data_IF_893689913407
#
_entry.id   IF_893689913407
#
_cell.length_a   1.000
_cell.length_b   1.000
_cell.length_c   1.000
_cell.angle_alpha   90.00
_cell.angle_beta   90.00
_cell.angle_gamma   90.00
#
_symmetry.space_group_name_H-M   'P 1'
#
loop_
_entity.id
_entity.type
_entity.pdbx_description
1 polymer ?
#
# COMPACT_ATOMS: atom_id res chain seq x y z
N UNK A 1 -30.20 16.22 0.92
CA UNK A 1 -29.51 16.85 1.64
C UNK A 1 -28.68 18.10 0.89
N UNK A 2 -28.80 19.39 0.86
CA UNK A 2 -27.72 20.36 0.43
C UNK A 2 -26.39 20.21 0.81
N UNK A 3 -25.96 19.84 -0.46
CA UNK A 3 -24.31 19.97 -0.81
C UNK A 3 -23.41 21.39 -0.21
N UNK A 4 -23.15 21.25 0.74
CA UNK A 4 -22.73 22.78 1.21
C UNK A 4 -21.20 22.47 1.28
N UNK A 5 -20.68 23.17 -0.34
CA UNK A 5 -19.63 23.64 -0.66
C UNK A 5 -18.84 24.16 0.58
N UNK A 6 -17.55 23.98 1.27
CA UNK A 6 -17.23 24.71 2.24
C UNK A 6 -16.74 25.94 2.00
N UNK A 7 -16.41 27.10 2.02
CA UNK A 7 -15.57 28.25 1.71
C UNK A 7 -13.75 27.31 1.76
N UNK A 8 -13.02 28.27 1.40
CA UNK A 8 -11.52 27.44 1.34
C UNK A 8 -11.46 28.46 2.94
N UNK A 9 -11.10 28.23 4.18
CA UNK A 9 -10.66 29.06 5.27
C UNK A 9 -9.55 28.35 5.65
N UNK A 10 -8.52 29.85 5.83
CA UNK A 10 -7.33 29.33 7.29
C UNK A 10 -7.46 30.20 8.12
N UNK A 11 -7.11 29.31 9.52
CA UNK A 11 -7.05 30.73 10.61
C UNK A 11 -5.64 30.49 11.03
N UNK A 12 -5.20 32.15 10.62
CA UNK A 12 -3.58 32.21 10.73
C UNK A 12 -3.73 32.76 12.30
N UNK A 13 -2.63 32.45 12.99
CA UNK A 13 -1.93 33.39 14.39
C UNK A 13 -0.90 34.10 14.42
N UNK A 14 -0.66 35.58 14.12
CA UNK A 14 1.07 35.82 13.90
C UNK A 14 1.65 35.63 15.47
N UNK A 15 2.47 35.55 15.15
CA UNK A 15 3.08 35.83 16.65
C UNK A 15 4.57 36.62 16.23
N UNK A 16 5.21 36.98 17.65
CA UNK A 16 6.17 38.12 17.52
C UNK A 16 7.26 38.12 16.88
N UNK A 17 8.06 38.70 16.11
CA UNK A 17 8.97 37.80 14.90
C UNK A 17 8.44 37.37 13.66
N UNK A 18 7.11 37.77 13.30
CA UNK A 18 7.15 37.90 11.87
C UNK A 18 6.94 36.25 11.90
N UNK A 19 6.76 35.39 12.75
CA UNK A 19 6.77 33.89 13.17
C UNK A 19 4.83 33.65 12.35
N UNK A 20 4.10 32.99 11.74
CA UNK A 20 2.59 32.50 11.36
C UNK A 20 1.99 31.13 11.71
N UNK A 21 1.48 31.05 12.11
CA UNK A 21 0.76 29.62 12.34
C UNK A 21 -0.50 29.75 11.60
N UNK A 22 -0.34 28.97 10.53
CA UNK A 22 -1.53 28.18 9.82
C UNK A 22 -2.31 27.07 10.87
N UNK A 23 -3.85 27.21 10.80
CA UNK A 23 -4.41 25.97 10.78
C UNK A 23 -5.82 25.80 10.33
N UNK A 24 -6.42 24.80 10.15
CA UNK A 24 -7.61 24.53 9.36
C UNK A 24 -8.56 25.00 10.63
N UNK A 25 -9.61 25.65 10.14
CA UNK A 25 -10.63 26.23 10.88
C UNK A 25 -11.66 24.48 11.06
N UNK A 26 -11.15 23.77 9.92
CA UNK A 26 -11.99 22.19 10.71
C UNK A 26 -12.01 21.15 11.31
N UNK A 27 -12.29 21.41 11.92
CA UNK A 27 -12.45 19.67 12.95
C UNK A 27 -12.04 18.88 12.20
N UNK A 28 -11.10 17.78 12.36
CA UNK A 28 -11.04 16.66 11.60
C UNK A 28 -11.19 15.48 12.93
N UNK A 29 -11.83 14.84 13.11
CA UNK A 29 -11.90 13.91 14.51
C UNK A 29 -10.77 12.52 13.66
N UNK A 30 -9.92 12.91 14.78
CA UNK A 30 -9.19 12.29 14.82
C UNK A 30 -9.94 10.66 14.58
N UNK A 31 -9.73 9.41 13.95
CA UNK A 31 -10.37 7.85 13.86
C UNK A 31 -9.15 7.33 14.81
N UNK A 32 -9.21 6.39 15.53
CA UNK A 32 -8.05 5.75 16.06
C UNK A 32 -8.11 4.54 15.37
N UNK A 33 -9.28 4.14 14.24
CA UNK A 33 -8.95 2.64 13.66
C UNK A 33 -8.06 2.73 12.18
N UNK A 34 -7.21 1.89 12.25
CA UNK A 34 -6.28 1.73 11.67
C UNK A 34 -6.81 1.41 10.09
N UNK A 35 -6.34 1.68 9.13
CA UNK A 35 -6.39 1.31 7.40
C UNK A 35 -6.71 0.17 7.42
N UNK A 36 -6.18 -0.65 7.98
CA UNK A 36 -6.99 -2.37 8.31
C UNK A 36 -8.41 -2.64 8.39
N UNK A 37 -8.57 -1.85 9.54
CA UNK A 37 -9.91 -2.25 10.17
C UNK A 37 -11.01 -0.96 9.00
N UNK A 38 -10.40 0.15 8.67
CA UNK A 38 -11.54 0.62 7.70
C UNK A 38 -11.60 -0.03 6.26
N UNK A 39 -10.58 -1.05 6.11
CA UNK A 39 -10.30 -1.69 4.80
C UNK A 39 -11.35 -2.94 5.03
N UNK A 40 -11.76 -3.11 6.02
CA UNK A 40 -12.79 -4.48 6.47
C UNK A 40 -14.28 -3.90 6.85
N UNK A 41 -14.19 -2.66 7.05
CA UNK A 41 -15.77 -1.63 7.40
C UNK A 41 -16.26 -1.52 5.77
N UNK A 42 -15.43 -1.28 4.76
CA UNK A 42 -15.59 -0.86 2.79
C UNK A 42 -15.92 -2.34 2.83
N UNK A 43 -15.27 -3.51 3.21
CA UNK A 43 -15.41 -5.10 2.12
C UNK A 43 -16.63 -5.05 3.06
N UNK A 44 -17.14 -5.06 3.91
CA UNK A 44 -18.49 -5.32 4.60
C UNK A 44 -19.37 -4.56 3.98
N UNK A 45 -19.72 -3.26 3.58
CA UNK A 45 -20.32 -2.46 3.65
C UNK A 45 -20.88 -2.70 1.71
N UNK A 46 -19.50 -2.82 1.06
CA UNK A 46 -19.96 -2.73 -0.41
C UNK A 46 -19.27 -4.10 -0.46
N UNK A 47 -19.58 -5.52 -0.07
CA UNK A 47 -18.59 -6.55 -0.63
C UNK A 47 -19.07 -6.80 -2.35
N UNK A 48 -20.50 -6.29 -2.67
CA UNK A 48 -20.42 -6.91 -4.07
C UNK A 48 -20.33 -5.73 -5.24
N UNK A 49 -19.51 -4.92 -4.76
CA UNK A 49 -18.95 -3.92 -5.48
C UNK A 49 -17.80 -3.81 -6.23
N UNK A 50 -17.02 -3.45 -7.29
CA UNK A 50 -15.81 -3.44 -7.62
C UNK A 50 -15.29 -2.39 -6.96
N UNK A 51 -14.12 -2.87 -6.60
CA UNK A 51 -12.84 -2.14 -6.12
C UNK A 51 -12.00 -1.70 -6.95
N UNK A 52 -11.15 -2.80 -7.87
CA UNK A 52 -10.65 -2.57 -8.62
C UNK A 52 -10.91 -3.35 -9.86
N UNK A 53 -10.53 -2.93 -11.39
CA UNK A 53 -10.23 -3.94 -12.58
C UNK A 53 -9.03 -3.37 -13.05
N UNK A 54 -8.71 -4.87 -13.90
CA UNK A 54 -7.38 -4.57 -14.64
C UNK A 54 -7.77 -4.96 -16.10
N UNK A 55 -7.21 -4.99 -17.45
CA UNK A 55 -7.42 -5.27 -18.86
C UNK A 55 -6.38 -6.91 -18.46
N UNK A 56 -7.28 -7.77 -18.83
CA UNK A 56 -6.49 -8.95 -19.37
C UNK A 56 -5.54 -8.77 -21.23
N UNK A 57 -4.57 -9.59 -21.01
CA UNK A 57 -4.22 -10.04 -22.41
C UNK A 57 -5.06 -9.80 -23.55
N UNK A 58 -6.55 -10.16 -23.11
CA UNK A 58 -7.25 -9.88 -24.85
C UNK A 58 -7.95 -8.59 -24.31
N UNK A 59 -7.49 -7.51 -23.83
CA UNK A 59 -8.25 -6.66 -23.32
C UNK A 59 -9.50 -6.31 -22.53
N UNK A 60 -10.01 -7.13 -22.27
CA UNK A 60 -11.10 -7.50 -21.53
C UNK A 60 -10.67 -7.22 -20.11
N UNK A 61 -11.96 -6.34 -19.06
CA UNK A 61 -11.67 -6.30 -17.56
C UNK A 61 -12.08 -7.04 -17.25
N UNK A 62 -11.11 -7.81 -15.69
CA UNK A 62 -11.10 -8.58 -15.44
C UNK A 62 -11.36 -7.81 -13.93
N UNK A 63 -12.50 -7.60 -13.29
CA UNK A 63 -13.23 -7.25 -12.02
C UNK A 63 -12.59 -7.97 -10.89
N UNK A 64 -12.30 -7.01 -9.51
CA UNK A 64 -12.53 -7.52 -8.37
C UNK A 64 -12.86 -7.00 -7.23
N UNK A 65 -14.21 -7.92 -6.32
CA UNK A 65 -14.96 -7.10 -5.88
C UNK A 65 -14.28 -6.66 -4.35
N UNK A 66 -15.18 -5.72 -3.71
CA UNK A 66 -14.26 -5.90 -2.11
C UNK A 66 -14.44 -6.97 -1.07
N UNK A 67 -15.30 -8.15 -1.85
CA UNK A 67 -15.41 -9.46 -0.62
C UNK A 67 -13.98 -10.07 -1.51
N UNK A 68 -14.41 -10.10 -2.66
CA UNK A 68 -13.18 -11.25 -3.16
C UNK A 68 -11.42 -10.45 -2.70
N UNK A 69 -11.65 -8.99 -2.78
CA UNK A 69 -10.31 -8.55 -2.61
C UNK A 69 -9.65 -8.54 -1.26
N UNK A 70 -10.96 -8.73 0.16
CA UNK A 70 -10.57 -8.97 1.46
C UNK A 70 -10.36 -10.56 1.87
N UNK A 71 -11.25 -11.79 1.07
CA UNK A 71 -10.68 -12.83 0.84
C UNK A 71 -8.92 -13.08 0.68
N UNK A 72 -8.77 -12.39 -0.64
CA UNK A 72 -7.35 -13.00 -0.95
C UNK A 72 -6.21 -11.81 -0.27
N UNK A 73 -6.71 -10.65 0.07
CA UNK A 73 -5.49 -10.18 0.81
C UNK A 73 -5.80 -10.80 2.12
N UNK A 74 -6.66 -11.77 2.54
CA UNK A 74 -6.61 -12.39 4.18
C UNK A 74 -5.40 -13.87 4.01
N UNK A 75 -5.87 -14.05 3.10
CA UNK A 75 -5.22 -15.69 2.40
C UNK A 75 -3.32 -14.87 2.33
N UNK A 76 -3.17 -13.86 1.53
CA UNK A 76 -2.00 -13.45 1.60
C UNK A 76 -1.11 -13.06 3.01
N UNK A 77 -1.93 -12.33 3.92
CA UNK A 77 -1.96 -12.01 5.13
C UNK A 77 -1.49 -12.88 5.99
N UNK A 78 -2.38 -13.89 6.15
CA UNK A 78 -1.95 -15.39 6.81
C UNK A 78 -0.57 -16.04 6.27
N UNK A 79 -0.16 -16.02 5.22
CA UNK A 79 0.88 -16.64 4.54
C UNK A 79 2.41 -15.53 5.13
N UNK A 80 2.53 -14.34 4.83
CA UNK A 80 3.28 -13.35 5.48
C UNK A 80 3.23 -13.65 6.70
N UNK A 81 2.37 -13.56 8.22
CA UNK A 81 2.34 -13.92 8.97
C UNK A 81 2.96 -15.36 9.63
N UNK A 82 2.74 -15.97 9.06
CA UNK A 82 3.38 -17.45 8.63
C UNK A 82 4.90 -17.61 8.54
N UNK A 83 5.03 -16.91 7.61
CA UNK A 83 6.85 -16.56 7.14
C UNK A 83 7.25 -15.65 7.86
N UNK A 84 7.07 -15.23 9.13
CA UNK A 84 7.10 -14.15 10.71
C UNK A 84 7.06 -12.81 10.20
N UNK A 85 5.95 -12.81 9.13
CA UNK A 85 6.02 -10.73 8.69
C UNK A 85 5.40 -10.23 10.04
N UNK A 86 6.25 -9.22 9.97
CA UNK A 86 6.49 -8.00 11.34
C UNK A 86 5.76 -6.87 11.22
N UNK A 87 6.50 -5.84 11.63
CA UNK A 87 6.80 -4.12 11.39
C UNK A 87 8.11 -4.31 11.10
N UNK A 88 9.25 -5.41 11.39
CA UNK A 88 10.61 -5.86 11.02
C UNK A 88 10.65 -6.20 9.75
N UNK A 89 9.71 -6.52 9.47
CA UNK A 89 10.37 -7.32 8.02
C UNK A 89 9.53 -7.11 6.47
N UNK A 90 10.31 -5.90 5.99
CA UNK A 90 9.18 -4.72 4.95
C UNK A 90 8.99 -5.59 3.71
N UNK A 91 8.17 -5.22 3.09
CA UNK A 91 7.87 -6.39 1.67
C UNK A 91 7.98 -5.78 0.80
N UNK A 92 9.26 -5.37 0.09
CA UNK A 92 9.45 -4.76 -1.16
C UNK A 92 8.67 -5.18 -2.27
N UNK A 93 8.43 -4.11 -2.89
CA UNK A 93 7.40 -4.66 -4.15
C UNK A 93 7.89 -4.02 -5.60
N UNK A 94 8.38 -4.86 -5.93
CA UNK A 94 8.87 -4.28 -7.73
C UNK A 94 7.93 -4.77 -8.91
N UNK A 95 6.93 -4.42 -8.93
CA UNK A 95 5.65 -4.48 -9.83
C UNK A 95 5.43 -3.37 -10.30
N UNK A 96 4.11 -3.12 -11.49
CA UNK A 96 3.68 -2.18 -11.82
C UNK A 96 2.31 -1.90 -11.04
N UNK A 97 1.56 -0.92 -11.32
CA UNK A 97 0.12 -0.88 -10.85
C UNK A 97 -0.98 -2.28 -12.00
N UNK A 98 -1.09 -3.14 -10.96
CA UNK A 98 -2.47 -4.51 -11.14
C UNK A 98 -3.29 -4.74 -10.08
N UNK A 99 -4.03 -5.64 -10.23
CA UNK A 99 -4.89 -6.14 -9.35
C UNK A 99 -4.47 -6.67 -8.60
N UNK A 100 -3.23 -7.99 -9.00
CA UNK A 100 -2.61 -8.32 -7.79
C UNK A 100 -1.84 -8.00 -6.82
N UNK A 101 -0.88 -6.91 -7.33
CA UNK A 101 -0.27 -6.09 -6.36
C UNK A 101 -0.97 -5.38 -5.43
N UNK A 102 -2.52 -4.64 -5.44
CA UNK A 102 -2.84 -4.43 -4.63
C UNK A 102 -3.85 -5.32 -3.62
N UNK A 103 -3.57 -6.62 -3.91
CA UNK A 103 -4.19 -7.82 -3.42
C UNK A 103 -3.28 -7.85 -2.31
N UNK A 104 -1.86 -7.70 -2.90
CA UNK A 104 -0.31 -8.14 -2.18
C UNK A 104 -0.12 -6.92 -1.20
N UNK A 105 -0.75 -5.77 -1.61
CA UNK A 105 -0.35 -4.49 -0.79
C UNK A 105 -1.59 -4.50 0.21
N UNK A 106 -2.61 -4.73 -0.11
CA UNK A 106 -3.68 -5.04 1.35
C UNK A 106 -3.24 -5.95 2.02
N UNK A 107 -2.34 -7.27 1.52
CA UNK A 107 -2.23 -8.51 2.45
C UNK A 107 -1.17 -8.45 3.39
N UNK A 108 -0.26 -7.34 2.58
CA UNK A 108 1.08 -6.60 3.76
C UNK A 108 0.30 -5.81 4.82
N UNK A 109 -0.42 -4.66 4.49
CA UNK A 109 -1.09 -3.93 5.30
C UNK A 109 -1.85 -5.50 6.47
N UNK A 110 -2.39 -6.04 5.95
CA UNK A 110 -3.59 -6.88 6.95
C UNK A 110 -2.07 -7.89 8.17
N UNK A 111 -1.44 -8.14 7.64
CA UNK A 111 0.00 -9.04 8.17
C UNK A 111 0.62 -7.90 8.98
N UNK A 112 0.55 -6.76 8.97
CA UNK A 112 1.82 -5.37 9.69
C UNK A 112 2.91 -5.45 9.31
N UNK A 113 2.78 -6.02 8.14
CA UNK A 113 4.09 -6.19 7.52
C UNK A 113 4.33 -4.82 6.56
N UNK A 114 5.42 -3.84 6.67
CA UNK A 114 5.41 -2.35 6.03
C UNK A 114 5.61 -2.39 4.29
N UNK A 115 5.13 -2.53 3.23
CA UNK A 115 4.71 -2.63 2.40
C UNK A 115 5.95 -1.03 1.66
N UNK A 116 7.14 -1.52 0.71
CA UNK A 116 7.99 -0.57 0.29
C UNK A 116 7.66 -0.93 -1.81
N UNK A 117 6.64 0.24 -1.82
CA UNK A 117 6.61 0.26 -3.20
C UNK A 117 7.67 0.60 -4.35
N UNK A 118 7.96 0.08 -4.88
CA UNK A 118 9.37 0.85 -5.65
C UNK A 118 8.97 0.93 -7.14
N UNK A 119 9.34 2.24 -7.71
CA UNK A 119 9.09 2.54 -9.30
C UNK A 119 9.17 1.38 -10.07
N UNK A 120 8.55 0.59 -10.39
CA UNK A 120 8.64 -0.05 -12.06
C UNK A 120 10.13 0.30 -12.81
N UNK A 121 10.41 1.22 -13.27
CA UNK A 121 11.34 1.88 -13.91
C UNK A 121 12.77 1.82 -12.97
N UNK A 122 12.84 1.89 -11.86
CA UNK A 122 13.70 1.18 -11.03
C UNK A 122 14.79 -0.13 -11.65
N UNK A 123 13.49 -0.98 -11.93
CA UNK A 123 13.98 -2.68 -11.74
C UNK A 123 13.64 -2.70 -13.38
N UNK A 124 13.96 -1.74 -14.10
CA UNK A 124 13.35 -1.90 -15.53
C UNK A 124 14.19 -1.47 -17.02
N UNK A 125 15.09 -0.31 -16.10
CA UNK A 125 15.53 1.42 -17.09
C UNK A 125 17.03 0.67 -16.64
N UNK A 126 18.34 0.15 -17.12
CA UNK A 126 19.32 0.19 -16.64
C UNK A 126 20.63 1.40 -16.02
N UNK A 127 19.66 3.13 -16.58
CA UNK A 127 19.96 4.16 -15.85
C UNK A 127 19.73 4.11 -14.51
N UNK A 128 18.69 3.63 -14.25
CA UNK A 128 17.94 3.92 -12.51
C UNK A 128 18.21 2.66 -11.97
N UNK A 129 19.07 1.29 -12.19
CA UNK A 129 18.95 0.41 -11.42
C UNK A 129 20.24 0.79 -10.01
N UNK A 130 20.83 2.15 -10.29
CA UNK A 130 21.39 2.43 -8.79
C UNK A 130 20.65 2.86 -8.02
N UNK A 131 19.07 3.73 -8.46
CA UNK A 131 17.82 4.12 -7.71
C UNK A 131 17.33 2.29 -6.72
N UNK A 132 17.49 1.54 -7.45
CA UNK A 132 16.56 0.02 -7.19
C UNK A 132 17.52 -0.35 -5.51
N UNK A 133 19.04 -0.36 -6.06
CA UNK A 133 19.87 -0.66 -4.74
C UNK A 133 19.94 0.46 -3.83
N UNK A 134 20.02 1.96 -3.56
CA UNK A 134 19.68 2.70 -2.92
C UNK A 134 18.08 2.73 -1.92
N UNK A 135 17.43 2.09 -2.47
CA UNK A 135 16.29 1.97 -1.81
C UNK A 135 15.94 0.56 -1.47
N UNK A 136 16.67 -0.67 -1.67
CA UNK A 136 17.13 -1.69 -0.88
C UNK A 136 18.15 -1.57 0.24
N UNK A 137 18.91 -1.09 -0.24
CA UNK A 137 19.77 -0.36 1.44
C UNK A 137 19.38 0.19 2.52
N UNK A 138 18.49 1.10 1.94
CA UNK A 138 17.53 1.66 2.83
C UNK A 138 16.38 1.19 3.60
N UNK A 139 16.04 0.31 2.64
CA UNK A 139 14.59 -0.74 3.06
C UNK A 139 14.91 -1.57 4.21
N UNK A 140 16.02 -2.15 3.45
CA UNK A 140 16.31 -3.75 4.18
C UNK A 140 15.49 -4.67 3.90
N UNK A 141 14.45 -4.72 3.17
CA UNK A 141 13.58 -5.90 2.92
C UNK A 141 14.05 -6.98 3.63
N UNK A 142 13.21 -7.94 4.35
CA UNK A 142 12.91 -9.24 4.44
C UNK A 142 12.34 -10.15 3.38
N UNK A 143 10.93 -9.31 2.37
CA UNK A 143 10.38 -10.18 1.37
C UNK A 143 10.59 -8.93 0.39
N UNK A 144 10.79 -9.48 -1.30
CA UNK A 144 10.75 -8.79 -1.94
C UNK A 144 9.81 -9.63 -3.10
N UNK A 145 9.12 -8.97 -3.28
CA UNK A 145 7.57 -9.49 -4.42
C UNK A 145 7.48 -8.97 -5.82
N UNK A 146 7.17 -9.58 -6.31
CA UNK A 146 6.88 -9.42 -7.98
C UNK A 146 6.16 -10.17 -8.95
N UNK A 147 5.55 -9.88 -10.20
CA UNK A 147 4.51 -10.67 -9.98
C UNK A 147 5.61 -11.64 -11.70
N UNK A 148 6.73 -10.97 -11.94
CA UNK A 148 7.04 -11.91 -12.81
C UNK A 148 8.59 -11.03 -12.87
N UNK A 149 9.46 -11.66 -12.09
CA UNK A 149 10.74 -12.03 -12.15
C UNK A 149 11.72 -11.70 -13.17
N UNK A 150 11.39 -12.35 -13.99
CA UNK A 150 12.34 -11.98 -15.53
C UNK A 150 12.16 -10.86 -16.07
N UNK A 151 11.41 -9.84 -15.59
CA UNK A 151 11.40 -8.70 -16.00
C UNK A 151 12.01 -7.86 -14.78
N UNK A 152 12.62 -8.01 -13.58
CA UNK A 152 13.89 -7.64 -12.64
C UNK A 152 14.74 -7.96 -12.68
N UNK A 153 15.46 -9.17 -12.94
CA UNK A 153 16.38 -10.21 -13.00
C UNK A 153 17.97 -9.26 -13.23
N UNK A 154 17.69 -8.43 -14.55
CA UNK A 154 18.33 -7.57 -15.21
C UNK A 154 19.13 -6.52 -13.97
N UNK A 155 17.92 -6.35 -13.61
CA UNK A 155 18.58 -5.29 -12.13
C UNK A 155 19.10 -5.68 -10.79
N UNK A 156 18.36 -6.83 -10.36
CA UNK A 156 18.45 -7.83 -9.43
C UNK A 156 20.48 -8.05 -9.68
N UNK A 157 20.42 -8.29 -10.76
CA UNK A 157 22.34 -9.18 -10.76
C UNK A 157 23.21 -7.32 -10.89
N UNK A 158 22.64 -7.16 -12.18
CA UNK A 158 23.34 -5.70 -12.07
C UNK A 158 23.82 -4.86 -10.77
N UNK A 159 22.86 -4.84 -9.73
CA UNK A 159 23.18 -4.35 -8.73
C UNK A 159 23.84 -5.13 -7.51
N UNK A 160 23.97 -6.34 -7.50
CA UNK A 160 24.25 -7.28 -6.76
C UNK A 160 23.00 -7.96 -5.75
N UNK A 161 21.72 -7.37 -6.02
CA UNK A 161 20.84 -7.72 -5.00
C UNK A 161 20.22 -9.37 -5.08
N UNK A 162 20.66 -9.95 -6.35
CA UNK A 162 20.32 -11.23 -6.51
C UNK A 162 20.93 -12.54 -5.60
N UNK A 163 21.97 -11.85 -5.14
CA UNK A 163 23.02 -12.17 -3.93
C UNK A 163 22.46 -12.39 -2.51
N UNK A 164 21.40 -11.19 -2.41
CA UNK A 164 21.36 -11.20 -0.97
C UNK A 164 20.58 -11.65 -0.32
N UNK A 165 20.41 -11.68 1.14
CA UNK A 165 19.32 -12.70 1.79
C UNK A 165 18.12 -11.73 1.66
N UNK A 166 16.90 -12.33 0.82
CA UNK A 166 15.88 -12.10 1.55
C UNK A 166 14.66 -13.59 0.95
N UNK A 167 13.97 -13.06 1.51
CA UNK A 167 12.79 -14.63 0.81
C UNK A 167 12.22 -13.61 -0.48
N UNK A 168 11.95 -14.35 -1.76
CA UNK A 168 11.70 -14.00 -3.02
C UNK A 168 10.03 -14.95 -2.85
N UNK A 169 8.91 -13.84 -2.78
CA UNK A 169 7.42 -14.06 -3.02
C UNK A 169 6.84 -13.60 -4.20
N UNK A 170 6.68 -14.52 -5.07
CA UNK A 170 6.13 -14.05 -6.66
C UNK A 170 6.61 -15.43 -7.51
N UNK A 171 5.88 -15.37 -8.93
CA UNK A 171 6.42 -16.55 -9.35
C UNK A 171 7.31 -16.91 -10.63
N UNK A 172 7.94 -17.54 -11.13
CA UNK A 172 9.01 -17.37 -11.83
C UNK A 172 10.78 -17.22 -11.26
N UNK A 173 10.72 -17.36 -10.28
CA UNK A 173 11.97 -16.93 -9.36
C UNK A 173 13.20 -18.05 -9.59
N UNK A 174 14.27 -17.51 -8.84
CA UNK A 174 15.67 -18.81 -8.57
C UNK A 174 15.58 -19.52 -7.44
N UNK A 175 15.68 -20.88 -7.84
CA UNK A 175 16.00 -22.13 -6.71
C UNK A 175 14.89 -21.73 -5.71
N UNK A 176 14.73 -20.96 -4.72
CA UNK A 176 14.02 -20.84 -3.39
C UNK A 176 13.22 -19.88 -3.28
N UNK A 177 12.30 -19.86 -3.95
CA UNK A 177 10.90 -18.63 -4.14
C UNK A 177 10.14 -19.45 -3.39
N UNK A 178 9.23 -18.72 -2.87
CA UNK A 178 7.83 -19.34 -2.19
C UNK A 178 6.88 -18.36 -3.50
N UNK A 179 5.62 -18.98 -3.84
CA UNK A 179 4.36 -18.61 -4.36
C UNK A 179 3.60 -17.95 -3.04
N UNK A 180 3.02 -16.89 -3.35
CA UNK A 180 2.30 -16.33 -2.77
C UNK A 180 0.96 -16.67 -3.43
N UNK A 181 -0.01 -17.73 -2.55
CA UNK A 181 -1.47 -17.92 -3.30
C UNK A 181 -2.35 -16.53 -2.85
N UNK A 182 -2.84 -16.46 -3.88
CA UNK A 182 -4.15 -15.66 -4.03
C UNK A 182 -5.58 -16.18 -3.45
N UNK A 183 -5.66 -17.15 -3.95
CA UNK A 183 -6.97 -18.04 -3.94
C UNK A 183 -6.99 -19.38 -3.34
N UNK A 184 -6.59 -19.22 -1.34
CA UNK A 184 -6.74 -19.86 -0.47
C UNK A 184 -8.05 -20.46 0.16
N UNK A 185 -8.74 -21.19 0.23
CA UNK A 185 -9.59 -21.37 1.07
C UNK A 185 -9.31 -20.72 2.81
N UNK A 186 -10.41 -19.89 2.63
CA UNK A 186 -10.53 -19.09 4.18
C UNK A 186 -10.85 -20.30 5.08
N UNK A 187 -9.89 -20.17 6.47
CA UNK A 187 -10.58 -21.20 6.88
C UNK A 187 -10.48 -20.50 8.79
N UNK A 188 -10.81 -20.69 9.52
CA UNK A 188 -11.72 -19.92 10.67
C UNK A 188 -10.03 -19.81 11.54
N UNK A 189 -9.34 -20.53 11.35
CA UNK A 189 -7.57 -20.59 11.97
C UNK A 189 -6.70 -18.98 11.31
N UNK A 190 -7.02 -19.45 10.11
CA UNK A 190 -6.20 -17.82 9.62
C UNK A 190 -7.24 -16.88 9.60
N UNK A 191 -8.54 -16.76 9.64
CA UNK A 191 -9.12 -15.44 9.76
C UNK A 191 -9.04 -14.87 10.86
N UNK A 192 -8.63 -15.99 11.99
CA UNK A 192 -8.54 -15.52 13.64
C UNK A 192 -7.07 -14.91 13.35
N UNK A 193 -6.31 -15.06 12.97
CA UNK A 193 -4.40 -15.22 13.00
C UNK A 193 -5.02 -13.63 12.20
N UNK A 194 -5.23 -13.61 11.36
CA UNK A 194 -5.20 -11.83 10.65
C UNK A 194 -5.99 -10.73 11.39
N UNK A 195 -6.77 -11.35 12.41
CA UNK A 195 -8.05 -10.54 13.45
C UNK A 195 -7.48 -10.09 14.67
N UNK A 196 -6.22 -11.31 14.61
CA UNK A 196 -5.44 -11.18 15.86
C UNK A 196 -4.26 -9.99 15.67
N UNK A 197 -3.91 -10.22 14.56
CA UNK A 197 -2.67 -9.08 14.13
C UNK A 197 -3.41 -7.80 13.80
N UNK A 198 -4.25 -7.31 13.18
CA UNK A 198 -5.08 -6.49 13.13
C UNK A 198 -5.61 -5.69 14.52
N UNK A 199 -5.81 -6.57 15.10
CA UNK A 199 -6.21 -5.71 16.69
C UNK A 199 -5.29 -4.82 17.65
N UNK A 200 -3.61 -5.57 17.42
CA UNK A 200 -2.59 -5.07 17.80
C UNK A 200 -2.33 -3.73 17.15
N UNK A 201 -3.02 -3.22 16.10
CA UNK A 201 -2.57 -2.06 15.33
C UNK A 201 -3.05 -0.89 15.83
N UNK A 202 -2.08 0.70 15.55
CA UNK A 202 -2.52 1.88 16.14
C UNK A 202 -2.21 2.58 15.30
N UNK A 203 -2.40 3.72 15.28
CA UNK A 203 -1.95 5.00 14.53
C UNK A 203 -0.69 5.32 14.13
N UNK A 204 0.18 4.58 15.17
CA UNK A 204 1.32 4.42 14.88
C UNK A 204 2.30 3.60 14.18
N UNK A 205 1.38 2.51 13.62
CA UNK A 205 1.49 1.47 13.15
C UNK A 205 2.00 1.86 12.19
N UNK A 206 3.20 1.37 11.40
CA UNK A 206 3.70 1.42 9.94
C UNK A 206 3.31 0.54 8.78
N UNK A 207 2.23 1.55 7.94
CA UNK A 207 1.33 0.78 6.92
C UNK A 207 2.78 0.49 5.98
N UNK A 208 3.25 1.40 5.28
CA UNK A 208 4.25 1.55 3.94
C UNK A 208 5.28 2.80 4.07
N UNK A 209 6.39 2.20 3.48
CA UNK A 209 7.37 3.30 3.19
C UNK A 209 7.70 3.53 1.42
N UNK A 210 7.29 5.03 1.57
CA UNK A 210 6.82 5.95 0.43
C UNK A 210 8.82 6.45 -0.38
N UNK A 211 9.39 6.11 -1.37
CA UNK A 211 10.55 6.37 -1.67
C UNK A 211 10.13 7.74 -2.78
N UNK A 212 10.96 9.03 -1.89
CA UNK A 212 11.02 10.00 -2.78
C UNK A 212 12.39 10.21 -3.93
N UNK A 213 12.51 10.79 -4.63
CA UNK A 213 13.82 11.08 -5.78
C UNK A 213 14.46 11.84 -4.78
N UNK A 214 14.76 12.52 -3.93
CA UNK A 214 15.11 13.62 -3.45
C UNK A 214 16.09 14.71 -4.09
N UNK A 215 16.11 15.87 -3.65
CA UNK A 215 16.86 16.88 -4.73
C UNK A 215 18.66 16.18 -4.35
N UNK A 216 18.84 15.62 -3.90
CA UNK A 216 19.91 15.01 -3.24
C UNK A 216 20.38 13.53 -4.11
N UNK A 217 19.79 13.11 -5.22
CA UNK A 217 20.19 12.06 -5.70
C UNK A 217 19.66 10.70 -5.41
N UNK A 218 19.72 10.48 -4.29
CA UNK A 218 19.78 9.01 -3.46
C UNK A 218 17.92 8.96 -3.05
N UNK A 219 17.06 8.27 -3.28
CA UNK A 219 16.13 7.78 -2.86
C UNK A 219 16.29 7.95 -1.10
N UNK A 220 15.11 8.80 -0.53
CA UNK A 220 14.76 9.10 0.81
C UNK A 220 13.20 8.45 1.13
N UNK A 221 13.40 7.38 2.07
CA UNK A 221 12.19 6.39 2.81
C UNK A 221 11.52 7.27 3.49
N UNK A 222 9.73 7.62 3.20
CA UNK A 222 9.05 8.35 4.34
C UNK A 222 8.06 7.28 4.40
N UNK A 223 8.38 7.30 5.68
CA UNK A 223 7.89 6.23 6.70
C UNK A 223 5.77 6.98 6.50
N UNK A 224 4.70 6.00 6.44
CA UNK A 224 3.87 6.47 6.57
C UNK A 224 2.57 5.43 6.96
N UNK A 225 2.15 5.85 8.57
CA UNK A 225 1.38 5.06 9.28
C UNK A 225 0.15 4.99 8.92
N UNK A 226 -0.68 3.92 9.64
CA UNK A 226 -2.15 4.26 9.75
C UNK A 226 -2.35 5.24 10.31
N UNK A 227 -2.22 5.79 11.04
CA UNK A 227 -3.01 7.27 11.52
C UNK A 227 -2.96 8.38 10.69
N UNK A 228 -1.47 8.55 9.95
CA UNK A 228 -1.45 9.70 9.07
C UNK A 228 -2.32 9.39 7.72
N UNK A 229 -2.71 8.16 7.39
CA UNK A 229 -3.40 7.54 6.02
C UNK A 229 -5.14 7.83 6.57
N UNK A 230 -4.93 7.67 7.58
CA UNK A 230 -6.43 7.85 8.29
C UNK A 230 -7.04 8.93 8.30
N UNK A 231 -6.40 10.00 9.01
CA UNK A 231 -6.31 11.36 9.26
C UNK A 231 -6.13 12.19 7.80
N UNK A 232 -5.43 11.87 6.83
CA UNK A 232 -5.72 12.18 5.30
C UNK A 232 -7.32 11.88 4.54
N UNK A 233 -7.65 10.89 4.76
CA UNK A 233 -9.13 10.53 4.68
C UNK A 233 -9.75 11.20 4.95
N UNK A 234 -10.07 11.33 6.83
CA UNK A 234 -10.78 12.22 7.31
C UNK A 234 -11.11 13.67 6.59
N UNK A 235 -10.02 14.20 7.12
CA UNK A 235 -9.55 15.23 6.49
C UNK A 235 -10.52 15.31 4.70
N UNK A 236 -10.28 14.70 3.94
CA UNK A 236 -10.83 14.95 2.69
C UNK A 236 -11.88 14.64 2.79
N UNK A 237 -13.23 13.83 3.41
CA UNK A 237 -14.10 13.51 4.01
C UNK A 237 -14.93 15.26 4.32
N UNK A 238 -13.89 15.62 5.75
CA UNK A 238 -14.35 16.86 5.96
C UNK A 238 -14.75 17.76 5.22
N UNK A 239 -13.46 17.90 3.71
CA UNK A 239 -13.87 18.88 2.63
C UNK A 239 -15.56 18.79 2.02
N UNK A 240 -15.94 17.64 2.16
CA UNK A 240 -17.48 17.37 1.60
C UNK A 240 -16.69 16.74 0.19
N UNK A 241 -15.59 16.14 -0.62
CA UNK A 241 -15.77 15.72 -1.63
C UNK A 241 -16.38 14.88 -1.91
N UNK A 242 -16.98 13.79 -0.99
CA UNK A 242 -17.88 12.93 -0.74
C UNK A 242 -19.37 13.21 -1.30
N UNK A 243 -19.91 13.30 -1.98
CA UNK A 243 -21.14 13.53 -2.34
C UNK A 243 -21.76 11.87 -1.82
N UNK A 244 -22.98 12.30 -0.52
CA UNK A 244 -23.46 10.91 0.01
C UNK A 244 -24.37 9.83 -0.53
N UNK A 245 -24.57 10.84 -1.90
CA UNK A 245 -25.94 10.03 -2.73
C UNK A 245 -25.59 9.97 -4.16
N UNK A 246 -24.18 10.34 -4.35
CA UNK A 246 -23.65 10.58 -5.64
C UNK A 246 -23.29 8.39 -5.84
N UNK A 247 -23.86 8.41 -7.17
CA UNK A 247 -22.93 6.84 -7.48
C UNK A 247 -21.47 7.10 -7.02
N UNK A 248 -20.77 5.79 -6.83
CA UNK A 248 -19.47 5.45 -6.39
C UNK A 248 -18.33 6.25 -7.71
N UNK A 249 -17.89 6.71 -7.95
CA UNK A 249 -17.40 7.46 -8.89
C UNK A 249 -16.69 5.96 -9.91
N UNK A 250 -16.45 5.76 -11.29
CA UNK A 250 -15.20 4.32 -11.40
C UNK A 250 -14.03 5.63 -12.00
N UNK A 251 -12.86 5.65 -11.88
CA UNK A 251 -11.21 6.08 -11.63
C UNK A 251 -10.47 5.45 -12.46
N UNK A 252 -10.11 6.08 -13.50
CA UNK A 252 -8.57 5.59 -14.25
C UNK A 252 -7.81 6.01 -13.57
N UNK A 253 -6.88 4.90 -12.59
CA UNK A 253 -5.90 5.35 -11.85
C UNK A 253 -4.72 4.91 -13.43
N UNK A 254 -3.87 5.31 -13.75
CA UNK A 254 -2.68 5.87 -14.73
C UNK A 254 -1.18 5.55 -13.87
N UNK A 255 -1.39 6.05 -12.64
CA UNK A 255 0.02 6.40 -12.29
C UNK A 255 0.63 5.34 -11.44
N UNK A 256 1.97 5.34 -11.20
CA UNK A 256 2.21 4.61 -10.74
C UNK A 256 2.57 4.36 -9.37
N UNK A 257 1.80 3.13 -8.63
CA UNK A 257 1.94 3.13 -7.40
C UNK A 257 2.46 3.00 -6.05
N UNK A 258 3.57 3.68 -7.22
CA UNK A 258 4.91 3.86 -6.17
C UNK A 258 5.38 5.10 -6.08
N UNK A 259 4.28 6.15 -5.85
CA UNK A 259 4.13 7.10 -5.99
C UNK A 259 2.69 8.14 -5.52
#
# INVERSE_FOLDING_TARGET
MLFMARNPEVAVETQAGGILYLRSPLSVEASNQSLAERFFDWCTRYANQVVIAEKDASGCYVELTYAAAAQQARAIAAQLTRLGGSQSTPLMMLSGASRVHFVVAWGALLAGVPYVPVSHNYATVPAAFGKLKAVFETAQPQFVWSENYAVQREALVATGLAEKSFMWLGSHAPGSAMALELELEGNEVSDRLVDERVAEFSGDTVARYMFTSGSTGSPKGVIHTHGMITTMLAARAALGEDEPDAAPPRVLDWMPWSH
#
